data_IF_332053035862
#
_entry.id   IF_332053035862
#
_cell.length_a   1.000
_cell.length_b   1.000
_cell.length_c   1.000
_cell.angle_alpha   90.00
_cell.angle_beta   90.00
_cell.angle_gamma   90.00
#
_symmetry.space_group_name_H-M   'P 1'
#
loop_
_entity.id
_entity.type
_entity.pdbx_description
1 polymer ?
#
# COMPACT_ATOMS: atom_id res chain seq x y z
N UNK A 1 -22.26 16.07 5.79
CA UNK A 1 -22.27 15.40 5.65
C UNK A 1 -20.85 14.20 6.36
N UNK A 2 -21.32 13.54 7.52
CA UNK A 2 -20.32 13.37 8.15
C UNK A 2 -18.92 12.18 7.28
N UNK A 3 -18.03 12.47 7.05
CA UNK A 3 -17.40 11.19 6.12
C UNK A 3 -17.00 9.98 7.65
N UNK A 4 -17.41 8.91 6.91
CA UNK A 4 -17.26 7.77 7.44
C UNK A 4 -16.02 7.02 6.73
N UNK A 5 -14.88 6.08 7.30
CA UNK A 5 -14.01 5.67 7.03
C UNK A 5 -14.53 3.88 7.13
N UNK A 6 -14.46 3.29 5.97
CA UNK A 6 -14.57 1.87 5.82
C UNK A 6 -13.23 0.68 6.52
N UNK A 7 -13.88 -0.07 7.28
CA UNK A 7 -12.70 -0.65 7.66
C UNK A 7 -13.36 -2.18 7.19
N UNK A 8 -11.82 -2.89 7.09
CA UNK A 8 -11.61 -4.13 5.93
C UNK A 8 -10.34 -4.72 6.61
N UNK A 9 -11.56 -6.19 7.29
CA UNK A 9 -10.89 -7.40 7.65
C UNK A 9 -9.42 -8.21 6.39
N UNK A 10 -8.95 -8.96 7.05
CA UNK A 10 -7.86 -9.53 6.01
C UNK A 10 -8.74 -10.61 4.94
N UNK A 11 -10.16 -11.14 5.29
CA UNK A 11 -11.29 -11.90 4.86
C UNK A 11 -11.84 -11.27 4.08
N UNK A 12 -12.22 -9.57 4.29
CA UNK A 12 -12.88 -8.75 3.03
C UNK A 12 -12.19 -8.78 2.26
N UNK A 13 -10.96 -8.21 2.52
CA UNK A 13 -9.99 -7.72 1.13
C UNK A 13 -10.52 -9.02 0.64
N UNK A 14 -10.00 -10.33 0.91
CA UNK A 14 -9.67 -11.86 0.37
C UNK A 14 -11.05 -11.92 -1.00
N UNK A 15 -11.83 -11.56 -0.13
CA UNK A 15 -13.37 -11.54 -1.08
C UNK A 15 -13.66 -10.56 -1.75
N UNK A 16 -13.08 -9.72 -1.77
CA UNK A 16 -13.17 -8.43 -2.71
C UNK A 16 -12.11 -8.91 -4.02
N UNK A 17 -11.18 -9.53 -4.10
CA UNK A 17 -9.52 -9.23 -5.10
C UNK A 17 -10.03 -10.29 -5.99
N UNK A 18 -9.91 -9.87 -7.31
CA UNK A 18 -10.18 -10.37 -8.59
C UNK A 18 -8.15 -10.47 -8.99
N UNK A 19 -7.89 -11.91 -9.32
CA UNK A 19 -6.09 -11.79 -9.88
C UNK A 19 -5.85 -10.85 -11.17
N UNK A 20 -7.24 -10.96 -12.13
CA UNK A 20 -7.35 -10.25 -13.38
C UNK A 20 -7.29 -8.58 -13.18
N UNK A 21 -7.72 -8.03 -12.03
CA UNK A 21 -8.19 -6.54 -11.87
C UNK A 21 -6.58 -6.41 -11.30
N UNK A 22 -6.29 -7.19 -10.07
CA UNK A 22 -5.04 -6.69 -9.97
C UNK A 22 -3.86 -6.91 -10.69
N UNK A 23 -3.89 -7.83 -11.98
CA UNK A 23 -2.65 -7.49 -12.50
C UNK A 23 -2.34 -6.24 -13.61
N UNK A 24 -3.95 -5.70 -13.98
CA UNK A 24 -4.22 -4.30 -14.51
C UNK A 24 -3.39 -3.02 -13.78
N UNK A 25 -4.33 -2.90 -12.79
CA UNK A 25 -4.11 -1.97 -12.00
C UNK A 25 -2.24 -2.19 -11.64
N UNK A 26 -1.75 -3.18 -11.32
CA UNK A 26 -0.27 -3.43 -10.95
C UNK A 26 0.94 -2.94 -12.57
N UNK A 27 0.01 -3.46 -13.86
CA UNK A 27 0.76 -2.84 -14.96
C UNK A 27 0.43 -1.40 -14.60
N UNK A 28 -0.47 -0.21 -15.11
CA UNK A 28 -1.15 0.55 -15.00
C UNK A 28 0.04 1.35 -14.00
N UNK A 29 0.40 0.64 -12.87
CA UNK A 29 1.26 1.66 -11.64
C UNK A 29 2.49 1.68 -12.31
N UNK A 30 2.88 0.80 -12.69
CA UNK A 30 4.57 0.98 -13.27
C UNK A 30 4.16 2.31 -14.75
N UNK A 31 3.41 1.46 -15.41
CA UNK A 31 3.54 2.68 -16.60
C UNK A 31 3.49 4.33 -16.13
N UNK A 32 2.61 4.65 -15.19
CA UNK A 32 2.55 5.71 -14.84
C UNK A 32 3.50 6.12 -13.68
N UNK A 33 4.19 5.28 -12.72
CA UNK A 33 5.71 5.47 -12.67
C UNK A 33 6.58 5.55 -13.64
N UNK A 34 6.82 4.52 -14.57
CA UNK A 34 7.76 4.92 -15.37
C UNK A 34 7.72 6.21 -16.47
N UNK A 35 6.22 6.55 -16.62
CA UNK A 35 6.25 8.22 -16.49
C UNK A 35 6.54 9.42 -16.14
N UNK A 36 6.74 9.23 -14.69
CA UNK A 36 7.43 10.15 -14.15
C UNK A 36 5.87 10.83 -13.39
N UNK A 37 4.87 9.92 -12.90
CA UNK A 37 3.36 10.85 -12.88
C UNK A 37 3.10 9.88 -11.56
N UNK A 38 4.07 9.45 -10.85
CA UNK A 38 3.49 9.33 -9.84
C UNK A 38 4.88 10.05 -8.34
N UNK A 39 4.25 10.22 -7.03
CA UNK A 39 5.43 10.47 -6.35
C UNK A 39 5.33 9.12 -5.31
N UNK A 40 6.38 8.82 -5.59
CA UNK A 40 7.02 7.81 -4.35
C UNK A 40 8.00 8.00 -3.49
N UNK A 41 8.33 8.34 -2.61
CA UNK A 41 9.13 9.02 -1.77
C UNK A 41 9.81 7.54 -1.26
N UNK A 42 11.65 8.00 -0.85
CA UNK A 42 11.86 6.26 -0.37
C UNK A 42 11.24 5.44 1.13
N UNK A 43 11.00 4.71 1.12
CA UNK A 43 10.56 3.76 2.11
C UNK A 43 11.62 4.34 3.42
N UNK A 44 10.49 4.65 4.54
CA UNK A 44 10.67 4.66 5.59
C UNK A 44 10.81 3.59 7.02
N UNK A 45 11.75 3.60 7.36
CA UNK A 45 12.40 1.88 8.44
C UNK A 45 12.36 2.46 9.66
N UNK A 46 11.86 2.19 10.71
CA UNK A 46 11.58 3.03 12.14
C UNK A 46 11.90 1.19 12.87
N UNK A 47 13.04 0.86 13.64
CA UNK A 47 13.72 -0.11 14.25
C UNK A 47 12.83 0.18 15.39
N UNK A 48 12.32 -0.33 16.27
CA UNK A 48 11.20 -0.30 17.51
C UNK A 48 12.31 -1.21 18.69
N UNK A 49 13.16 -1.22 19.10
CA UNK A 49 14.28 -2.15 20.25
C UNK A 49 13.50 -2.56 21.33
N UNK A 50 12.97 -1.77 22.10
CA UNK A 50 11.91 -2.08 23.29
C UNK A 50 10.91 -2.89 23.23
N UNK A 51 10.45 -3.53 21.90
CA UNK A 51 9.31 -4.97 21.77
C UNK A 51 9.75 -6.15 21.75
N UNK A 52 10.96 -6.61 21.29
CA UNK A 52 11.76 -7.55 21.23
C UNK A 52 11.34 -7.92 19.89
N UNK A 53 10.82 -7.11 19.35
CA UNK A 53 10.45 -7.40 17.75
C UNK A 53 11.60 -7.23 16.96
N UNK A 54 12.29 -8.42 16.23
CA UNK A 54 13.28 -8.22 15.01
C UNK A 54 12.48 -7.62 14.00
N UNK A 55 11.55 -7.03 13.82
CA UNK A 55 10.80 -6.73 12.37
C UNK A 55 10.38 -5.21 12.52
N UNK A 56 11.35 -4.54 11.12
CA UNK A 56 10.99 -3.25 10.96
C UNK A 56 9.68 -2.91 10.83
N UNK A 57 9.23 -1.71 11.27
CA UNK A 57 7.88 -1.04 10.63
C UNK A 57 8.38 -0.28 9.56
N UNK A 58 7.96 -0.25 8.28
CA UNK A 58 7.53 0.44 7.15
C UNK A 58 6.53 1.48 7.10
N UNK A 59 6.63 2.48 6.47
CA UNK A 59 5.53 3.12 5.73
C UNK A 59 6.62 3.47 4.53
N UNK A 60 5.54 3.42 3.70
CA UNK A 60 5.48 3.47 2.23
C UNK A 60 4.35 4.34 1.79
N UNK A 61 4.52 5.45 1.84
CA UNK A 61 3.41 6.50 1.37
C UNK A 61 4.23 6.11 -0.27
N UNK A 62 2.55 6.41 -1.25
CA UNK A 62 2.62 6.66 -2.52
C UNK A 62 1.86 7.94 -2.61
N UNK A 63 1.94 8.11 -3.93
CA UNK A 63 0.64 9.53 -4.45
C UNK A 63 0.37 9.69 -6.12
N UNK A 64 -0.27 9.56 -6.57
CA UNK A 64 -0.91 10.19 -8.35
C UNK A 64 -1.63 11.21 -8.32
#
# INVERSE_FOLDING_TARGET
MERKTLLLSASEVLDCLNPWEVLRVVEETFRETGLGRTILPPKLFMYLPGEGRKDFLFAVPAGV
#
